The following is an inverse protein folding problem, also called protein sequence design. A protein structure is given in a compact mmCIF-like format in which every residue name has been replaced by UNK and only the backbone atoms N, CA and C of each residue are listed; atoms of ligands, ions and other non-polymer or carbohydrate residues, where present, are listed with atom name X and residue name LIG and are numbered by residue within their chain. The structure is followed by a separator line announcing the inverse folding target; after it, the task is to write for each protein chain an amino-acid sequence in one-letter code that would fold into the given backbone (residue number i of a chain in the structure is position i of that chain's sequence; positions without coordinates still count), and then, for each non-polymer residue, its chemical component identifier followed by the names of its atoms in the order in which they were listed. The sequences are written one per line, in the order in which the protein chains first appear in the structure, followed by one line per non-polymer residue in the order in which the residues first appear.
data_IF_883856952779
#
_entry.id   IF_883856952779
#
_cell.length_a   1.000
_cell.length_b   1.000
_cell.length_c   1.000
_cell.angle_alpha   90.00
_cell.angle_beta   90.00
_cell.angle_gamma   90.00
#
_symmetry.space_group_name_H-M   'P 1'
#
loop_
_entity.id
_entity.type
_entity.pdbx_description
1 polymer ?
#
# COMPACT_ATOMS: atom_id res chain seq x y z
N UNK A 1 10.38 42.23 29.47
CA UNK A 1 11.29 41.83 28.26
C UNK A 1 10.48 40.34 29.22
N UNK A 2 9.49 40.30 29.02
CA UNK A 2 8.84 38.68 28.97
C UNK A 2 9.25 37.21 27.88
N UNK A 3 10.27 36.97 28.17
CA UNK A 3 10.36 35.45 27.47
C UNK A 3 8.81 34.65 27.44
N UNK A 4 7.91 34.99 26.29
CA UNK A 4 6.94 33.51 26.14
C UNK A 4 7.88 32.77 25.72
N UNK A 5 7.73 31.40 26.98
CA UNK A 5 7.80 30.50 26.86
C UNK A 5 7.13 29.90 25.67
N UNK A 6 7.11 29.49 24.87
CA UNK A 6 6.08 28.74 23.88
C UNK A 6 6.48 27.44 24.32
N UNK A 7 5.81 26.84 25.34
CA UNK A 7 5.45 25.58 25.49
C UNK A 7 4.63 24.75 24.35
N UNK A 8 6.16 24.50 23.46
CA UNK A 8 5.76 23.20 22.67
C UNK A 8 5.17 22.58 22.83
N UNK A 9 3.50 22.15 22.60
CA UNK A 9 2.74 21.45 23.16
C UNK A 9 3.42 19.86 23.21
N UNK A 10 3.15 19.04 24.93
CA UNK A 10 3.50 17.63 24.79
C UNK A 10 3.07 16.77 23.97
N UNK A 11 2.07 17.17 22.87
CA UNK A 11 1.76 16.04 21.70
C UNK A 11 2.91 16.64 20.42
N UNK A 12 3.52 17.73 20.63
CA UNK A 12 5.02 17.39 19.49
C UNK A 12 6.10 16.98 19.88
N UNK A 13 5.98 16.87 21.14
CA UNK A 13 7.06 15.51 21.20
C UNK A 13 6.56 13.97 21.00
N UNK A 14 5.41 13.38 21.43
CA UNK A 14 4.78 12.77 21.15
C UNK A 14 4.39 12.98 19.63
N UNK A 15 5.24 12.60 18.01
CA UNK A 15 5.15 12.93 16.68
C UNK A 15 3.78 12.13 16.71
N UNK A 16 2.65 12.80 17.04
CA UNK A 16 1.40 12.48 16.86
C UNK A 16 0.51 13.76 16.56
N UNK A 17 -0.63 13.45 15.34
CA UNK A 17 -1.63 14.96 14.60
C UNK A 17 -2.54 14.10 15.55
N UNK A 18 -2.97 15.40 16.23
CA UNK A 18 -4.06 14.83 16.88
C UNK A 18 -5.68 15.42 15.95
N UNK A 19 -5.71 16.48 15.52
CA UNK A 19 -6.91 16.17 14.69
C UNK A 19 -6.93 14.79 13.61
N UNK A 20 -5.75 14.47 12.98
CA UNK A 20 -5.47 13.34 12.47
C UNK A 20 -6.42 11.86 12.99
N UNK A 21 -5.44 11.97 14.38
CA UNK A 21 -6.04 10.79 15.70
C UNK A 21 -7.04 10.55 15.78
N UNK A 22 -7.83 12.11 15.59
CA UNK A 22 -9.42 12.16 16.30
C UNK A 22 -10.26 11.04 15.32
N UNK A 23 -10.05 12.10 13.83
CA UNK A 23 -10.93 11.69 12.48
C UNK A 23 -10.40 9.71 12.21
N UNK A 24 -9.30 9.50 12.33
CA UNK A 24 -8.99 7.94 12.45
C UNK A 24 -10.23 7.49 13.48
N UNK A 25 -9.99 7.50 15.02
CA UNK A 25 -10.76 7.00 15.84
C UNK A 25 -12.07 7.58 15.46
N UNK A 26 -12.33 8.25 14.88
CA UNK A 26 -14.13 8.36 14.17
C UNK A 26 -14.46 7.01 13.77
N UNK A 27 -13.57 7.23 12.21
CA UNK A 27 -13.98 6.08 11.47
C UNK A 27 -13.63 4.96 11.99
N UNK A 28 -12.75 4.21 12.74
CA UNK A 28 -12.87 3.15 13.79
C UNK A 28 -13.99 2.52 14.99
N UNK A 29 -14.57 4.06 15.35
CA UNK A 29 -15.68 3.43 16.09
C UNK A 29 -17.05 3.05 15.07
N UNK A 30 -17.19 4.20 13.95
CA UNK A 30 -18.17 3.93 12.54
C UNK A 30 -18.15 2.47 12.18
N UNK A 31 -16.71 2.15 11.98
CA UNK A 31 -16.60 0.52 11.37
C UNK A 31 -16.92 -0.11 12.27
N UNK A 32 -16.93 -0.47 13.72
CA UNK A 32 -17.26 -1.27 14.24
C UNK A 32 -18.80 -0.97 14.74
N UNK A 33 -19.64 0.14 14.51
CA UNK A 33 -20.94 0.29 14.50
C UNK A 33 -21.55 -0.75 13.60
N UNK A 34 -21.10 -0.13 12.20
CA UNK A 34 -21.09 -0.79 10.90
C UNK A 34 -21.29 -2.29 11.16
N UNK A 35 -20.00 -2.60 11.24
CA UNK A 35 -19.81 -4.48 11.51
C UNK A 35 -20.35 -4.71 12.79
N UNK A 36 -21.26 -4.13 13.82
CA UNK A 36 -22.18 -4.81 14.54
C UNK A 36 -23.38 -5.19 14.06
N UNK A 37 -24.04 -3.96 13.31
CA UNK A 37 -25.28 -4.22 12.21
C UNK A 37 -25.18 -5.09 11.42
N UNK A 38 -23.80 -5.18 10.37
CA UNK A 38 -23.73 -6.20 9.38
C UNK A 38 -23.26 -7.85 10.02
N UNK A 39 -22.74 -7.79 10.97
CA UNK A 39 -22.56 -9.35 11.75
C UNK A 39 -24.00 -10.06 12.28
N UNK A 40 -25.18 -9.57 12.40
CA UNK A 40 -26.06 -9.62 12.82
C UNK A 40 -25.72 -9.83 14.30
N UNK A 41 -24.97 -9.05 14.95
CA UNK A 41 -24.65 -8.82 16.71
C UNK A 41 -24.08 -9.73 16.87
N UNK A 42 -23.26 -10.95 16.31
CA UNK A 42 -22.11 -11.64 16.54
C UNK A 42 -21.01 -11.34 17.60
N UNK A 43 -21.03 -11.63 18.94
CA UNK A 43 -20.40 -10.99 19.52
C UNK A 43 -18.84 -11.88 19.17
N UNK A 44 -18.66 -13.01 18.76
CA UNK A 44 -17.08 -13.16 18.54
C UNK A 44 -16.48 -12.94 17.87
N UNK A 45 -17.26 -12.42 16.87
CA UNK A 45 -17.01 -11.39 15.39
C UNK A 45 -16.43 -9.78 15.75
N UNK A 46 -17.14 -9.55 16.71
CA UNK A 46 -16.79 -8.02 17.28
C UNK A 46 -15.41 -8.41 18.10
N UNK A 47 -15.49 -9.13 19.25
CA UNK A 47 -14.39 -9.40 20.03
C UNK A 47 -13.23 -9.66 19.06
N UNK A 48 -13.03 -9.94 17.82
CA UNK A 48 -12.03 -10.30 17.25
C UNK A 48 -11.47 -9.10 16.33
N UNK A 49 -12.60 -8.54 16.15
CA UNK A 49 -12.18 -7.03 15.45
C UNK A 49 -12.04 -5.70 16.65
N UNK A 50 -12.39 -6.02 18.13
CA UNK A 50 -11.99 -4.85 18.42
C UNK A 50 -10.12 -5.57 18.58
N UNK A 51 -9.62 -6.39 19.01
CA UNK A 51 -8.46 -6.79 19.31
C UNK A 51 -7.44 -6.63 18.14
N UNK A 52 -8.01 -6.94 16.99
CA UNK A 52 -7.62 -6.03 15.35
C UNK A 52 -7.01 -4.75 15.82
N UNK A 53 -8.33 -4.08 16.16
CA UNK A 53 -8.29 -2.17 16.09
C UNK A 53 -6.86 -1.78 17.18
N UNK A 54 -7.26 -2.32 18.83
CA UNK A 54 -6.41 -2.37 19.28
C UNK A 54 -5.19 -2.23 19.12
N UNK A 55 -4.87 -3.49 18.20
CA UNK A 55 -3.06 -3.93 17.74
C UNK A 55 -2.68 -2.52 16.57
N UNK A 56 -3.72 -2.92 15.86
CA UNK A 56 -3.12 -1.73 15.15
C UNK A 56 -3.10 -0.16 15.79
N UNK A 57 -3.84 0.09 16.84
CA UNK A 57 -3.70 1.54 17.11
C UNK A 57 -2.02 1.05 17.72
N UNK A 58 -2.24 0.37 18.30
CA UNK A 58 -0.73 0.09 19.83
C UNK A 58 0.48 0.44 17.64
N UNK A 59 0.59 -0.49 17.14
CA UNK A 59 1.16 -0.63 16.03
C UNK A 59 1.95 1.12 15.48
N UNK A 60 0.55 1.50 15.28
CA UNK A 60 0.49 3.04 14.50
C UNK A 60 1.20 3.96 15.84
N UNK A 61 0.73 3.87 16.89
CA UNK A 61 1.53 4.97 17.97
C UNK A 61 3.17 4.23 17.73
N UNK A 62 3.46 3.19 18.31
CA UNK A 62 4.53 3.24 17.99
C UNK A 62 5.47 3.45 16.70
N UNK A 63 5.12 3.07 15.67
CA UNK A 63 5.56 3.52 14.35
C UNK A 63 5.62 4.80 14.24
N UNK A 64 4.77 6.01 14.73
CA UNK A 64 4.43 7.21 14.70
C UNK A 64 5.95 7.84 15.74
N UNK A 65 6.62 7.22 16.70
CA UNK A 65 7.65 7.60 17.49
C UNK A 65 9.25 7.59 16.46
N UNK A 66 9.38 6.88 15.28
CA UNK A 66 10.23 6.29 14.42
C UNK A 66 10.67 7.35 13.64
N UNK A 67 11.51 8.45 13.36
CA UNK A 67 12.11 9.79 13.04
C UNK A 67 11.49 8.87 11.58
N UNK A 68 11.42 10.13 10.13
CA UNK A 68 11.12 9.74 9.03
C UNK A 68 12.54 9.13 8.56
N UNK A 69 13.50 9.95 9.33
CA UNK A 69 15.30 9.41 8.18
C UNK A 69 15.40 7.69 8.51
N UNK A 70 14.70 7.06 9.26
CA UNK A 70 15.17 5.70 9.69
C UNK A 70 14.56 4.96 8.51
N UNK A 71 12.86 5.70 8.44
CA UNK A 71 12.03 4.87 7.40
C UNK A 71 12.88 4.75 5.58
N UNK A 72 13.76 6.20 5.60
CA UNK A 72 14.37 6.54 4.17
C UNK A 72 15.62 5.59 4.36
N UNK A 73 16.01 5.14 5.26
CA UNK A 73 17.75 3.93 5.25
C UNK A 73 16.67 2.82 5.23
N UNK A 74 15.75 2.20 5.60
CA UNK A 74 15.61 1.37 5.60
C UNK A 74 14.64 0.98 4.61
N UNK A 75 13.57 1.70 4.02
CA UNK A 75 13.18 1.46 2.20
C UNK A 75 13.97 0.04 1.35
N UNK A 76 15.46 0.40 1.40
CA UNK A 76 16.01 -0.60 0.57
C UNK A 76 15.79 -2.16 0.29
N UNK A 77 15.78 -2.30 1.97
CA UNK A 77 15.67 -3.13 2.86
C UNK A 77 13.74 -3.67 2.44
N UNK A 78 13.33 -2.93 3.00
CA UNK A 78 12.19 -3.15 2.56
C UNK A 78 11.49 -3.22 1.90
N UNK A 79 11.64 -2.82 0.49
CA UNK A 79 11.40 -2.96 -0.64
C UNK A 79 11.94 -4.73 -1.46
N UNK A 80 13.15 -4.91 -1.28
CA UNK A 80 13.64 -5.91 -1.51
C UNK A 80 12.99 -7.14 -0.73
N UNK A 81 12.79 -7.12 0.36
CA UNK A 81 11.94 -7.85 1.45
C UNK A 81 10.56 -8.03 0.94
N UNK A 82 10.20 -6.84 0.55
CA UNK A 82 8.91 -7.60 0.04
C UNK A 82 8.83 -8.09 -1.36
N UNK A 83 9.89 -7.96 -2.02
CA UNK A 83 9.71 -8.59 -3.67
C UNK A 83 9.86 -9.98 -3.33
N UNK A 84 11.01 -10.11 -1.69
CA UNK A 84 11.06 -11.34 -1.95
C UNK A 84 9.88 -12.19 -1.44
N UNK A 85 8.94 -11.45 -0.48
CA UNK A 85 8.07 -12.12 -0.04
C UNK A 85 6.67 -12.15 -1.09
N UNK A 86 6.97 -11.15 -1.86
CA UNK A 86 6.02 -11.52 -3.52
C UNK A 86 5.98 -12.92 -4.40
N UNK A 87 7.49 -13.01 -4.39
CA UNK A 87 8.00 -14.09 -4.53
C UNK A 87 7.58 -15.05 -4.14
N UNK A 88 7.97 -15.31 -2.92
CA UNK A 88 7.55 -16.47 -2.16
C UNK A 88 5.91 -17.19 -1.89
N UNK A 89 5.27 -15.72 -1.44
CA UNK A 89 3.51 -15.88 -2.32
C UNK A 89 3.48 -16.38 -3.26
N UNK A 90 4.60 -16.49 -4.66
CA UNK A 90 3.85 -17.20 -5.98
C UNK A 90 4.17 -18.44 -5.93
N UNK A 91 5.76 -18.64 -5.52
CA UNK A 91 5.41 -20.19 -5.43
C UNK A 91 4.85 -20.67 -3.98
N UNK A 92 4.63 -20.31 -2.80
CA UNK A 92 4.18 -21.51 -1.72
C UNK A 92 2.95 -20.53 -1.20
N UNK A 93 2.48 -19.81 -1.46
CA UNK A 93 1.13 -19.22 -1.56
C UNK A 93 0.13 -20.21 -1.26
N UNK A 94 -0.66 -20.22 -0.50
CA UNK A 94 -2.00 -20.99 -0.85
C UNK A 94 -3.34 -20.59 -0.97
N UNK A 95 -4.31 -21.35 -2.06
CA UNK A 95 -4.66 -20.65 -3.05
C UNK A 95 -6.20 -20.38 -1.84
N UNK A 96 -6.49 -19.45 -1.75
CA UNK A 96 -8.11 -18.76 -0.65
C UNK A 96 -8.83 -17.94 -1.60
N UNK A 97 -9.94 -19.06 -2.24
CA UNK A 97 -11.40 -17.84 -2.76
C UNK A 97 -10.64 -17.72 -4.48
N UNK A 98 -9.91 -18.59 -5.15
CA UNK A 98 -9.08 -18.61 -6.02
C UNK A 98 -7.92 -17.87 -6.46
N UNK A 99 -8.00 -17.09 -5.52
CA UNK A 99 -6.33 -16.30 -5.69
C UNK A 99 -5.36 -16.41 -4.55
N UNK A 100 -3.99 -16.68 -4.52
CA UNK A 100 -3.00 -17.30 -3.88
C UNK A 100 -2.55 -15.42 -2.92
N UNK A 101 -2.77 -14.86 -2.22
CA UNK A 101 -2.56 -14.06 -1.63
C UNK A 101 -2.14 -14.16 -0.17
N UNK A 102 -2.09 -15.32 0.23
CA UNK A 102 -2.25 -14.90 1.64
C UNK A 102 -1.30 -16.35 2.36
N UNK A 103 0.60 -15.56 2.97
CA UNK A 103 0.78 -16.67 3.12
C UNK A 103 0.17 -16.94 4.43
N UNK A 104 -0.19 -18.78 4.66
CA UNK A 104 -0.56 -18.89 6.25
C UNK A 104 0.73 -19.40 6.98
N UNK A 105 1.08 -18.69 8.06
CA UNK A 105 2.16 -18.56 8.87
C UNK A 105 1.73 -19.65 10.15
N UNK A 106 0.54 -20.48 9.86
CA UNK A 106 0.02 -21.42 10.78
C UNK A 106 -0.84 -20.38 11.61
N UNK A 107 0.00 -19.17 12.57
CA UNK A 107 -0.97 -18.48 13.92
C UNK A 107 -1.05 -17.53 12.89
N UNK A 108 -0.96 -16.65 11.76
CA UNK A 108 -1.26 -15.25 10.78
C UNK A 108 -1.05 -15.56 10.19
N UNK A 109 -1.89 -14.90 9.29
CA UNK A 109 -2.12 -15.02 8.00
C UNK A 109 -1.59 -13.74 7.69
N UNK A 110 -0.65 -13.68 6.55
CA UNK A 110 0.28 -12.79 6.19
C UNK A 110 0.06 -12.22 4.61
N UNK A 111 -0.56 -11.32 4.30
CA UNK A 111 -0.68 -10.35 3.02
C UNK A 111 0.91 -9.51 2.53
N UNK A 112 2.07 -9.97 1.84
CA UNK A 112 3.26 -9.34 1.34
C UNK A 112 2.58 -8.12 0.70
N UNK A 113 1.22 -7.93 -0.25
CA UNK A 113 0.78 -6.73 -1.19
C UNK A 113 0.47 -5.72 -0.10
N UNK A 114 0.20 -6.12 0.70
CA UNK A 114 0.00 -4.98 2.08
C UNK A 114 1.31 -4.05 2.48
N UNK A 115 2.73 -4.68 2.29
CA UNK A 115 3.73 -4.29 3.13
C UNK A 115 4.05 -3.42 1.55
N UNK A 116 4.17 -3.68 0.69
CA UNK A 116 3.98 -3.14 -0.90
C UNK A 116 3.71 -2.05 -1.11
N UNK A 117 2.44 -1.82 -0.55
CA UNK A 117 1.40 -0.38 -0.90
C UNK A 117 2.57 0.89 0.14
N UNK A 118 3.26 0.57 0.94
CA UNK A 118 4.24 1.25 1.75
C UNK A 118 5.31 1.54 1.15
N UNK A 119 6.46 0.07 1.14
CA UNK A 119 7.44 0.02 0.34
C UNK A 119 8.06 0.40 -0.93
N UNK A 120 6.99 0.34 -1.67
CA UNK A 120 7.56 0.57 -3.02
C UNK A 120 7.30 2.38 -3.30
N UNK A 121 6.41 3.06 -2.49
CA UNK A 121 6.14 4.76 -2.66
C UNK A 121 7.18 5.17 -1.96
N UNK A 122 7.79 4.32 -0.71
CA UNK A 122 9.01 4.80 0.29
C UNK A 122 10.82 4.88 -0.88
N UNK A 123 10.70 3.62 -1.25
CA UNK A 123 11.77 3.36 -1.86
C UNK A 123 11.76 4.44 -3.14
N UNK A 124 11.12 4.71 -3.94
CA UNK A 124 10.66 5.41 -5.15
C UNK A 124 11.20 7.13 -4.56
N UNK A 125 10.41 7.23 -3.56
CA UNK A 125 10.99 8.64 -2.73
C UNK A 125 12.36 8.76 -2.48
N UNK A 126 13.15 7.73 -1.92
CA UNK A 126 14.27 7.46 -1.57
C UNK A 126 15.39 7.87 -2.79
N UNK A 127 14.85 6.85 -3.42
CA UNK A 127 16.04 6.91 -5.01
C UNK A 127 15.89 7.89 -5.84
N UNK A 128 14.84 9.05 -5.55
CA UNK A 128 14.48 10.40 -6.24
C UNK A 128 14.82 11.28 -4.97
N UNK A 129 15.48 11.36 -4.15
CA UNK A 129 15.96 12.09 -2.82
C UNK A 129 17.28 12.06 -3.27
N UNK A 130 18.01 11.40 -3.70
CA UNK A 130 19.41 11.40 -3.87
C UNK A 130 19.70 12.30 -5.14
N UNK A 131 19.10 12.59 -6.60
CA UNK A 131 19.38 13.35 -7.36
C UNK A 131 19.13 14.40 -7.21
N UNK A 132 19.72 15.40 -8.37
CA UNK A 132 19.08 16.99 -8.77
C UNK A 132 17.83 17.00 -9.47
N UNK A 133 16.49 17.44 -8.76
CA UNK A 133 15.49 17.80 -9.55
C UNK A 133 15.78 19.07 -10.92
N UNK A 134 15.06 18.38 -12.48
CA UNK A 134 14.84 17.13 -12.34
C UNK A 134 15.25 15.87 -12.75
N UNK A 135 14.53 14.85 -12.17
CA UNK A 135 15.45 13.12 -12.43
C UNK A 135 15.99 13.31 -14.27
N UNK A 136 16.75 12.71 -14.57
CA UNK A 136 17.50 12.22 -15.89
C UNK A 136 16.60 10.97 -16.52
N UNK A 137 16.21 10.98 -17.55
CA UNK A 137 15.56 10.42 -18.17
C UNK A 137 15.56 8.85 -17.53
N UNK A 138 17.14 8.29 -17.57
CA UNK A 138 17.91 7.14 -16.79
C UNK A 138 17.26 7.15 -15.43
N UNK A 139 17.22 7.82 -14.52
CA UNK A 139 16.63 7.86 -13.02
C UNK A 139 15.24 7.29 -13.33
N UNK A 140 14.27 8.65 -14.19
CA UNK A 140 13.02 7.93 -14.43
C UNK A 140 12.84 6.40 -15.01
N UNK A 141 13.84 5.84 -16.07
CA UNK A 141 13.71 4.49 -16.20
C UNK A 141 13.42 3.44 -14.79
N UNK A 142 14.64 3.85 -14.00
CA UNK A 142 14.62 3.09 -12.76
C UNK A 142 13.93 2.47 -11.64
N UNK A 143 12.98 3.83 -11.68
CA UNK A 143 12.45 4.31 -11.11
C UNK A 143 10.84 3.68 -11.42
N UNK A 144 10.70 3.65 -12.78
CA UNK A 144 9.39 2.94 -13.19
C UNK A 144 9.72 1.76 -13.14
N UNK A 145 10.65 0.82 -13.94
CA UNK A 145 11.47 -0.47 -13.27
C UNK A 145 10.62 -0.79 -11.34
N UNK A 146 11.10 0.01 -10.29
CA UNK A 146 11.37 -0.10 -9.03
C UNK A 146 9.69 -0.33 -9.03
N UNK A 147 8.60 0.07 -9.45
CA UNK A 147 7.24 0.47 -9.43
C UNK A 147 6.65 -0.95 -10.25
N UNK A 148 6.90 -0.95 -11.22
CA UNK A 148 6.38 -2.07 -12.50
C UNK A 148 7.12 -3.59 -11.98
N UNK A 149 8.02 -4.02 -11.32
CA UNK A 149 8.45 -5.17 -10.63
C UNK A 149 7.47 -5.63 -9.57
N UNK A 150 7.34 -4.79 -8.36
CA UNK A 150 6.62 -5.21 -7.43
C UNK A 150 4.76 -4.94 -7.81
N UNK A 151 4.23 -4.27 -8.69
CA UNK A 151 3.01 -3.97 -9.50
C UNK A 151 2.71 -5.21 -10.40
N UNK A 152 3.69 -6.01 -10.96
CA UNK A 152 3.18 -6.94 -11.70
C UNK A 152 3.14 -8.10 -11.24
N UNK A 153 4.42 -8.44 -10.46
CA UNK A 153 3.97 -9.33 -9.03
C UNK A 153 2.91 -9.28 -8.61
N UNK A 154 2.32 -8.49 -7.93
CA UNK A 154 0.87 -8.27 -7.05
C UNK A 154 -0.05 -8.76 -8.18
N UNK A 155 -0.19 -8.13 -9.63
CA UNK A 155 -1.20 -8.68 -10.66
C UNK A 155 -1.49 -10.49 -10.69
N UNK A 156 -0.09 -11.06 -10.93
CA UNK A 156 -0.04 -12.23 -11.23
C UNK A 156 -0.44 -13.14 -10.36
N UNK A 157 -0.47 -12.52 -8.50
CA UNK A 157 -1.31 -12.90 -7.78
C UNK A 157 -2.78 -13.03 -7.38
N UNK A 158 -3.57 -13.09 -8.46
CA UNK A 158 -4.64 -12.36 -9.18
C UNK A 158 -5.27 -10.77 -8.49
N UNK A 159 -4.36 -10.13 -7.80
CA UNK A 159 -4.59 -9.25 -6.91
C UNK A 159 -4.70 -7.81 -7.50
N UNK A 160 -5.57 -7.66 -8.72
CA UNK A 160 -6.12 -6.42 -9.56
C UNK A 160 -5.90 -5.07 -8.47
N UNK A 161 -6.61 -4.99 -7.61
CA UNK A 161 -6.85 -3.69 -7.06
C UNK A 161 -5.94 -3.17 -6.65
N UNK A 162 -4.92 -4.32 -5.32
CA UNK A 162 -3.73 -3.93 -4.93
C UNK A 162 -2.93 -3.20 -5.45
N UNK A 163 -2.91 -4.14 -6.91
CA UNK A 163 -1.83 -3.58 -7.96
C UNK A 163 -1.67 -2.16 -8.60
N UNK A 164 -2.72 -1.77 -8.62
CA UNK A 164 -3.18 -0.60 -9.39
C UNK A 164 -3.09 0.66 -8.10
N UNK A 165 -3.32 0.30 -6.79
CA UNK A 165 -2.82 0.89 -5.47
C UNK A 165 -1.04 1.40 -5.49
N UNK A 166 -0.63 0.15 -5.75
CA UNK A 166 0.76 0.15 -5.73
C UNK A 166 1.25 1.11 -7.02
N UNK A 167 1.15 0.65 -7.98
CA UNK A 167 1.27 1.84 -9.52
C UNK A 167 0.73 3.15 -9.27
N UNK A 168 -0.48 3.38 -9.07
CA UNK A 168 -0.59 4.96 -8.26
C UNK A 168 0.04 5.59 -7.58
N UNK A 169 0.37 4.81 -6.07
CA UNK A 169 1.14 5.39 -5.08
C UNK A 169 2.47 5.84 -6.13
N UNK A 170 3.43 4.70 -6.72
CA UNK A 170 4.28 5.11 -6.75
C UNK A 170 4.70 6.39 -7.75
N UNK A 171 3.56 6.13 -8.71
CA UNK A 171 3.80 6.84 -9.97
C UNK A 171 3.56 8.72 -9.22
N UNK A 172 2.68 8.48 -8.52
CA UNK A 172 2.07 10.01 -7.69
C UNK A 172 3.71 10.75 -6.94
N UNK A 173 4.18 9.43 -6.12
CA UNK A 173 5.40 10.14 -6.04
C UNK A 173 6.74 10.96 -7.04
N UNK A 174 6.60 10.04 -8.12
CA UNK A 174 7.75 10.12 -9.20
C UNK A 174 6.95 11.82 -9.92
N UNK A 175 5.92 12.04 -9.72
CA UNK A 175 4.82 13.85 -10.03
C UNK A 175 5.63 14.58 -8.75
N UNK A 176 5.31 14.50 -7.67
CA UNK A 176 5.71 14.95 -6.18
C UNK A 176 7.31 15.25 -6.98
N UNK A 177 8.35 14.46 -7.57
CA UNK A 177 9.58 14.57 -7.50
C UNK A 177 9.59 15.27 -8.73
N UNK A 178 8.94 15.99 -9.31
CA UNK A 178 8.84 17.19 -10.84
C UNK A 178 9.24 16.84 -12.20
N UNK A 179 8.73 15.74 -11.72
CA UNK A 179 8.90 14.97 -13.54
C UNK A 179 7.94 15.81 -14.51
N UNK A 180 8.20 15.55 -15.80
CA UNK A 180 8.09 15.89 -16.90
C UNK A 180 6.31 15.63 -17.09
N UNK A 181 5.59 16.01 -17.14
CA UNK A 181 4.02 15.62 -17.24
C UNK A 181 3.78 14.38 -18.48
N UNK A 182 4.86 14.91 -19.45
CA UNK A 182 4.86 13.62 -20.89
C UNK A 182 5.22 12.39 -20.13
N UNK A 183 6.66 12.43 -19.36
CA UNK A 183 7.25 11.08 -19.04
C UNK A 183 5.62 9.87 -17.92
N UNK A 184 5.08 11.09 -17.33
CA UNK A 184 4.33 10.20 -16.73
C UNK A 184 2.78 9.92 -17.45
N UNK A 185 2.75 10.50 -18.52
CA UNK A 185 1.37 10.60 -19.56
C UNK A 185 2.25 9.20 -20.68
N UNK A 186 4.00 8.79 -20.68
CA UNK A 186 4.42 7.62 -21.44
C UNK A 186 3.96 6.33 -20.49
N UNK A 187 4.28 6.63 -19.22
CA UNK A 187 4.13 5.84 -18.32
C UNK A 187 3.09 5.10 -18.23
N UNK A 188 2.17 6.21 -18.29
CA UNK A 188 0.09 5.65 -17.75
C UNK A 188 0.02 4.79 -19.54
N UNK A 189 0.37 5.62 -20.57
CA UNK A 189 0.28 5.20 -21.90
C UNK A 189 1.01 3.52 -21.76
N UNK A 190 1.84 3.24 -21.51
CA UNK A 190 2.88 2.13 -21.51
C UNK A 190 1.81 1.14 -20.40
N UNK A 191 1.34 1.59 -19.50
CA UNK A 191 0.87 0.36 -18.49
C UNK A 191 -0.97 0.54 -19.33
N UNK A 192 -0.97 1.08 -19.87
CA UNK A 192 -2.34 0.79 -20.54
C UNK A 192 -2.27 -0.24 -22.02
N UNK A 193 -0.87 0.03 -22.92
CA UNK A 193 -1.01 -0.95 -23.69
C UNK A 193 -0.43 -2.05 -22.98
N UNK A 194 -0.28 -2.62 -22.04
CA UNK A 194 0.62 -3.77 -21.09
C UNK A 194 -0.77 -4.56 -20.42
N UNK A 195 -2.61 -3.59 -20.97
CA UNK A 195 -3.51 -4.54 -20.09
C UNK A 195 -4.40 -5.42 -20.94
N UNK A 196 -3.77 -5.04 -22.45
CA UNK A 196 -4.46 -6.11 -23.11
C UNK A 196 -3.46 -7.88 -23.11
N UNK A 197 -2.09 -7.25 -22.95
CA UNK A 197 -1.05 -8.72 -22.56
C UNK A 197 -1.61 -9.15 -20.92
N UNK A 198 -1.97 -8.29 -19.74
CA UNK A 198 -2.61 -8.82 -18.92
C UNK A 198 -4.28 -9.48 -19.10
N UNK A 199 -5.36 -8.90 -19.97
CA UNK A 199 -6.66 -9.69 -19.83
C UNK A 199 -5.95 -11.47 -21.02
N UNK A 200 -5.28 -11.05 -21.69
CA UNK A 200 -5.27 -12.45 -22.74
C UNK A 200 -3.92 -13.70 -21.80
N UNK A 201 -2.91 -12.74 -21.43
CA UNK A 201 -1.69 -14.01 -20.83
C UNK A 201 -1.90 -14.19 -19.04
N UNK A 202 -1.98 -13.06 -18.30
CA UNK A 202 -2.03 -13.22 -17.12
C UNK A 202 -3.64 -13.16 -16.20
N UNK A 203 -4.25 -12.74 -17.02
CA UNK A 203 -5.62 -12.06 -16.15
C UNK A 203 -6.00 -14.15 -16.48
N UNK A 204 -6.51 -14.92 -14.77
CA UNK A 204 -7.53 -15.47 -14.46
C UNK A 204 -8.83 -15.63 -15.36
N UNK A 205 -9.56 -16.65 -15.13
CA UNK A 205 -11.17 -16.71 -15.40
C UNK A 205 -11.69 -15.56 -14.73
N UNK A 206 -11.16 -16.38 -13.10
CA UNK A 206 -11.83 -15.34 -12.02
C UNK A 206 -12.12 -13.69 -12.33
N UNK A 207 -11.34 -13.31 -12.83
CA UNK A 207 -10.76 -12.00 -12.77
C UNK A 207 -11.70 -10.82 -14.15
N UNK A 208 -11.73 -12.08 -15.22
CA UNK A 208 -12.07 -11.68 -16.11
C UNK A 208 -13.45 -11.55 -16.02
N UNK A 209 -13.93 -12.86 -15.57
CA UNK A 209 -15.40 -12.30 -14.45
C UNK A 209 -16.03 -11.02 -13.73
N UNK A 210 -15.23 -10.96 -12.62
CA UNK A 210 -14.75 -9.71 -12.45
C UNK A 210 -15.23 -8.59 -12.54
N UNK A 211 -14.63 -8.38 -13.85
CA UNK A 211 -14.30 -6.88 -14.55
C UNK A 211 -15.74 -6.86 -15.66
N UNK A 212 -15.73 -8.22 -15.96
CA UNK A 212 -17.01 -7.86 -16.92
C UNK A 212 -18.47 -7.83 -15.83
N UNK A 213 -18.48 -8.25 -14.45
CA UNK A 213 -19.63 -7.98 -13.54
C UNK A 213 -19.96 -6.61 -13.69
N UNK A 214 -18.49 -6.49 -13.67
CA UNK A 214 -18.34 -4.53 -13.22
C UNK A 214 -19.20 -3.67 -14.16
N UNK A 215 -18.62 -4.24 -15.87
CA UNK A 215 -18.83 -3.25 -16.96
C UNK A 215 -20.29 -3.65 -17.31
N UNK A 216 -20.94 -5.13 -16.98
CA UNK A 216 -22.09 -5.49 -17.28
C UNK A 216 -22.94 -6.32 -15.83
N UNK A 217 -23.26 -5.45 -14.93
CA UNK A 217 -23.68 -6.29 -13.45
C UNK A 217 -25.16 -6.45 -13.79
N UNK A 218 -25.40 -6.77 -14.90
CA UNK A 218 -26.97 -7.15 -15.09
C UNK A 218 -27.08 -8.80 -15.53
N UNK A 219 -25.92 -9.19 -15.79
CA UNK A 219 -25.70 -10.76 -15.78
C UNK A 219 -24.80 -11.36 -15.19
#
# INVERSE_FOLDING_TARGET
MTDSQNKVPFWTRIHIDIPLLLFILALLAYSLFIMWSASGQDIDMMERKIVQVIIGLIIMIVLAQIPPRIYENWAPYLYIGCVILLILVDVFGQISKGAQRWLDLGIVRFQPSEIAKIAVPLMVARFMNRDLCPPSLKNTGIALVLIFVPTLLVAAQPDLGTSILIAASGLFILFLAGMNWKLIGVAVLLLACFIPILWFFLMHDYQRARVMMLLDPEK
#
